data_IF_213904077445
#
_entry.id   IF_213904077445
#
_cell.length_a   1.000
_cell.length_b   1.000
_cell.length_c   1.000
_cell.angle_alpha   90.00
_cell.angle_beta   90.00
_cell.angle_gamma   90.00
#
_symmetry.space_group_name_H-M   'P 1'
#
loop_
_entity.id
_entity.type
_entity.pdbx_description
1 polymer ?
#
# COMPACT_ATOMS: atom_id res chain seq x y z
N UNK A 1 -39.21 11.55 5.23
CA UNK A 1 -37.46 11.08 5.54
C UNK A 1 -36.26 11.77 4.91
N UNK A 2 -35.78 12.44 5.75
CA UNK A 2 -34.01 12.98 4.86
C UNK A 2 -33.66 11.92 3.23
N UNK A 3 -33.58 12.45 2.62
CA UNK A 3 -33.15 11.89 1.14
C UNK A 3 -31.90 10.91 1.33
N UNK A 4 -31.97 9.59 1.20
CA UNK A 4 -30.76 8.63 1.22
C UNK A 4 -29.62 8.77 0.14
N UNK A 5 -28.41 8.77 0.19
CA UNK A 5 -27.79 8.56 -0.66
C UNK A 5 -26.66 7.14 -0.60
N UNK A 6 -26.31 6.78 -1.88
CA UNK A 6 -25.35 5.57 -1.86
C UNK A 6 -24.28 6.12 -3.05
N UNK A 7 -23.16 5.61 -2.55
CA UNK A 7 -22.13 5.34 -3.73
C UNK A 7 -22.25 3.76 -4.66
N UNK A 8 -22.44 4.46 -5.61
CA UNK A 8 -22.61 2.95 -7.30
C UNK A 8 -21.29 2.84 -7.53
N UNK A 9 -20.85 1.73 -7.39
CA UNK A 9 -19.75 0.76 -7.47
C UNK A 9 -20.12 -0.51 -8.21
N UNK A 10 -18.71 -0.52 -9.17
CA UNK A 10 -18.90 -1.91 -9.75
C UNK A 10 -18.68 -2.94 -9.45
N UNK A 11 -19.80 -4.20 -9.17
CA UNK A 11 -19.25 -5.11 -8.77
C UNK A 11 -17.97 -6.27 -8.48
N UNK A 12 -17.07 -5.93 -8.53
CA UNK A 12 -16.15 -6.99 -9.05
C UNK A 12 -16.41 -8.35 -8.33
N UNK A 13 -17.02 -8.79 -7.71
CA UNK A 13 -16.92 -10.02 -6.89
C UNK A 13 -17.66 -10.88 -7.65
N UNK A 14 -18.31 -10.44 -8.66
CA UNK A 14 -19.52 -11.08 -9.70
C UNK A 14 -18.32 -12.05 -10.58
N UNK A 15 -18.12 -13.38 -10.56
CA UNK A 15 -17.39 -14.63 -11.11
C UNK A 15 -17.74 -14.17 -12.57
N UNK A 16 -16.84 -14.48 -13.22
CA UNK A 16 -16.59 -14.25 -14.76
C UNK A 16 -17.00 -12.79 -15.68
N UNK A 17 -17.09 -12.29 -14.84
CA UNK A 17 -17.57 -10.48 -15.22
C UNK A 17 -16.44 -10.28 -16.47
N UNK A 18 -17.18 -9.52 -17.80
CA UNK A 18 -15.94 -8.71 -17.95
C UNK A 18 -15.41 -7.95 -17.58
N UNK A 19 -14.24 -7.35 -17.93
CA UNK A 19 -13.53 -6.03 -17.76
C UNK A 19 -13.32 -5.28 -19.17
N UNK A 20 -13.90 -4.32 -18.87
CA UNK A 20 -13.90 -2.49 -20.34
C UNK A 20 -12.51 -1.92 -20.06
N UNK A 21 -11.81 -1.83 -20.52
CA UNK A 21 -10.66 -0.86 -20.76
C UNK A 21 -10.94 0.59 -20.95
N UNK A 22 -9.84 1.60 -21.45
CA UNK A 22 -10.07 2.77 -21.51
C UNK A 22 -10.93 3.55 -22.88
N UNK A 23 -11.74 3.76 -23.04
CA UNK A 23 -11.98 4.09 -24.10
C UNK A 23 -11.48 4.71 -24.82
N UNK A 24 -12.12 4.62 -26.31
CA UNK A 24 -10.61 5.00 -27.52
C UNK A 24 -11.57 5.54 -28.65
N UNK A 25 -11.05 6.61 -29.38
CA UNK A 25 -11.75 7.11 -30.12
C UNK A 25 -12.06 6.21 -31.66
N UNK A 26 -12.80 6.59 -33.02
CA UNK A 26 -12.59 5.68 -33.56
C UNK A 26 -11.98 5.05 -34.81
N UNK A 27 -10.47 5.52 -34.30
CA UNK A 27 -9.21 4.81 -34.84
C UNK A 27 -8.39 3.63 -33.84
N UNK A 28 -9.11 4.11 -32.66
CA UNK A 28 -8.72 2.92 -32.01
C UNK A 28 -7.83 3.73 -30.41
N UNK A 29 -7.81 4.63 -30.83
CA UNK A 29 -6.23 5.35 -29.90
C UNK A 29 -7.65 5.71 -28.52
N UNK A 30 -6.95 5.40 -27.19
CA UNK A 30 -6.89 6.17 -26.47
C UNK A 30 -7.41 7.42 -26.11
N UNK A 31 -8.06 7.98 -25.20
CA UNK A 31 -8.31 9.34 -25.27
C UNK A 31 -7.63 10.12 -24.49
N UNK A 32 -7.03 11.18 -24.64
CA UNK A 32 -6.12 11.76 -24.08
C UNK A 32 -6.37 12.49 -22.85
N UNK A 33 -7.52 12.01 -22.37
CA UNK A 33 -7.50 12.67 -21.16
C UNK A 33 -8.34 11.50 -20.44
N UNK A 34 -8.71 10.40 -19.82
CA UNK A 34 -9.23 9.25 -19.19
C UNK A 34 -10.08 9.99 -18.39
N UNK A 35 -9.66 10.73 -17.43
CA UNK A 35 -10.23 11.28 -16.25
C UNK A 35 -11.12 12.16 -16.34
N UNK A 36 -11.52 12.85 -17.61
CA UNK A 36 -12.52 13.81 -17.90
C UNK A 36 -13.71 13.61 -17.22
N UNK A 37 -14.29 12.05 -17.89
CA UNK A 37 -15.13 11.34 -17.27
C UNK A 37 -15.98 11.34 -16.41
N UNK A 38 -14.81 11.91 -15.29
CA UNK A 38 -15.30 11.70 -13.94
C UNK A 38 -15.28 13.63 -13.26
N UNK A 39 -14.62 14.54 -13.65
CA UNK A 39 -14.53 15.59 -13.16
C UNK A 39 -15.72 16.06 -12.70
N UNK A 40 -17.22 15.40 -12.43
CA UNK A 40 -18.40 15.83 -12.60
C UNK A 40 -18.98 17.61 -13.23
N UNK A 41 -18.17 17.39 -14.46
CA UNK A 41 -18.45 18.17 -14.77
C UNK A 41 -19.19 18.24 -16.77
N UNK A 42 -19.76 19.02 -17.09
CA UNK A 42 -19.91 19.08 -18.73
C UNK A 42 -18.79 18.88 -19.99
N UNK A 43 -19.16 17.62 -20.56
CA UNK A 43 -18.12 17.34 -21.60
C UNK A 43 -18.73 17.65 -22.81
N UNK A 44 -17.51 17.86 -23.45
CA UNK A 44 -17.70 17.63 -25.04
C UNK A 44 -16.77 16.34 -25.49
N UNK A 45 -17.62 15.67 -26.53
CA UNK A 45 -16.76 14.21 -27.05
C UNK A 45 -17.29 14.60 -28.78
N UNK A 46 -15.99 14.46 -29.32
CA UNK A 46 -16.15 14.58 -30.98
C UNK A 46 -16.02 13.06 -31.40
N UNK A 47 -16.64 12.80 -32.09
CA UNK A 47 -17.24 11.62 -33.14
C UNK A 47 -17.71 10.56 -32.31
N UNK A 48 -17.49 9.20 -32.34
CA UNK A 48 -18.24 8.06 -31.39
C UNK A 48 -17.14 7.47 -30.99
N UNK A 49 -17.65 6.81 -29.37
CA UNK A 49 -16.21 6.36 -28.17
C UNK A 49 -16.71 4.44 -28.90
N UNK A 50 -15.52 4.08 -28.75
CA UNK A 50 -15.13 2.30 -28.49
C UNK A 50 -14.81 2.41 -27.21
N UNK A 51 -15.77 1.17 -27.08
CA UNK A 51 -14.95 0.78 -25.29
C UNK A 51 -14.27 -0.60 -25.80
N UNK A 52 -12.86 -0.49 -25.08
CA UNK A 52 -12.48 -2.23 -25.67
C UNK A 52 -12.58 -2.98 -24.40
N UNK A 53 -12.59 -4.52 -24.44
CA UNK A 53 -12.75 -5.19 -23.40
C UNK A 53 -11.22 -5.98 -23.29
N UNK A 54 -10.67 -5.17 -22.22
CA UNK A 54 -9.77 -6.10 -21.66
C UNK A 54 -9.16 -7.33 -21.17
N UNK A 55 -10.91 -7.96 -20.96
CA UNK A 55 -10.97 -9.41 -20.43
C UNK A 55 -12.55 -9.89 -20.70
N UNK A 56 -11.98 -11.12 -21.84
CA UNK A 56 -13.47 -11.22 -22.03
C UNK A 56 -14.72 -11.70 -20.82
N UNK A 57 -16.35 -12.04 -20.79
CA UNK A 57 -16.57 -12.56 -19.29
C UNK A 57 -18.05 -12.08 -20.17
N UNK A 58 -19.07 -12.06 -19.10
CA UNK A 58 -20.11 -11.55 -18.78
C UNK A 58 -20.66 -10.20 -18.89
N UNK A 59 -21.08 -9.73 -20.08
CA UNK A 59 -21.55 -8.10 -20.00
C UNK A 59 -22.68 -7.86 -19.12
N UNK A 60 -22.35 -7.04 -18.27
CA UNK A 60 -22.87 -6.47 -17.11
C UNK A 60 -23.93 -4.70 -17.78
N UNK A 61 -24.80 -5.04 -16.51
CA UNK A 61 -25.81 -3.59 -17.29
C UNK A 61 -25.06 -1.88 -16.60
N UNK A 62 -24.22 -2.88 -16.00
CA UNK A 62 -23.58 -1.23 -15.19
C UNK A 62 -21.61 -1.68 -15.05
N UNK A 63 -20.86 -0.66 -15.26
CA UNK A 63 -19.19 -1.33 -15.45
C UNK A 63 -18.52 -0.21 -15.35
N UNK A 64 -17.37 0.03 -14.49
CA UNK A 64 -16.93 1.16 -14.79
C UNK A 64 -15.52 0.57 -15.20
N UNK A 65 -15.39 1.61 -16.42
CA UNK A 65 -14.18 1.39 -17.26
C UNK A 65 -13.06 1.84 -17.80
N UNK A 66 -11.68 1.16 -17.49
CA UNK A 66 -10.45 1.90 -17.67
C UNK A 66 -9.78 2.18 -16.10
N UNK A 67 -8.66 2.97 -16.12
CA UNK A 67 -8.52 3.77 -15.17
C UNK A 67 -8.91 5.06 -15.30
N UNK A 68 -9.75 5.65 -16.30
CA UNK A 68 -10.70 6.90 -15.65
C UNK A 68 -11.79 5.96 -15.08
N UNK A 69 -12.19 5.53 -14.30
CA UNK A 69 -13.26 4.93 -14.00
C UNK A 69 -14.60 5.09 -14.46
N UNK A 70 -14.73 5.12 -15.58
CA UNK A 70 -15.49 5.77 -16.57
C UNK A 70 -16.66 4.92 -16.43
N UNK A 71 -18.23 5.40 -15.94
CA UNK A 71 -19.35 4.47 -15.81
C UNK A 71 -19.83 4.22 -16.86
N UNK A 72 -20.10 2.94 -17.84
CA UNK A 72 -20.17 2.10 -19.15
C UNK A 72 -21.77 1.28 -18.86
N UNK A 73 -22.90 2.24 -19.18
CA UNK A 73 -24.20 1.52 -18.74
C UNK A 73 -25.05 0.87 -20.02
N UNK A 74 -25.89 -0.08 -19.64
CA UNK A 74 -26.24 -0.71 -20.90
C UNK A 74 -27.83 0.61 -20.34
N UNK A 75 -28.58 0.63 -21.99
CA UNK A 75 -30.01 1.24 -22.33
C UNK A 75 -30.82 1.13 -20.94
N UNK A 76 -30.94 -0.01 -20.12
CA UNK A 76 -31.62 -0.16 -19.01
C UNK A 76 -31.14 0.85 -17.98
N UNK A 77 -29.92 1.19 -17.69
CA UNK A 77 -29.56 1.82 -16.84
C UNK A 77 -29.71 3.50 -17.49
N UNK A 78 -29.68 3.90 -18.54
CA UNK A 78 -29.67 4.67 -19.36
C UNK A 78 -31.69 5.27 -18.99
N UNK A 79 -32.39 4.51 -19.40
CA UNK A 79 -33.57 4.62 -19.13
C UNK A 79 -34.47 5.86 -17.85
N UNK A 80 -33.43 4.61 -16.72
CA UNK A 80 -33.59 5.03 -15.39
C UNK A 80 -33.04 6.63 -15.32
N UNK A 81 -31.70 6.59 -15.64
CA UNK A 81 -31.23 8.15 -15.52
C UNK A 81 -31.19 9.17 -15.93
N UNK A 82 -31.92 8.83 -17.39
CA UNK A 82 -32.74 10.19 -18.27
C UNK A 82 -33.92 10.58 -17.56
N UNK A 83 -35.05 9.60 -17.36
CA UNK A 83 -36.16 9.94 -16.57
C UNK A 83 -35.90 10.84 -15.29
N UNK A 84 -34.98 10.07 -14.30
CA UNK A 84 -35.07 10.48 -13.08
C UNK A 84 -33.97 11.75 -12.25
N UNK A 85 -32.87 11.70 -13.05
CA UNK A 85 -31.79 12.77 -13.14
C UNK A 85 -31.27 13.21 -14.25
N UNK A 86 -32.42 13.89 -15.76
CA UNK A 86 -31.72 14.40 -16.69
C UNK A 86 -30.87 15.56 -16.63
N UNK A 87 -30.86 16.25 -16.19
CA UNK A 87 -30.12 17.82 -15.51
C UNK A 87 -28.93 17.20 -15.09
N UNK A 88 -28.24 15.95 -14.23
CA UNK A 88 -27.25 15.46 -13.40
C UNK A 88 -26.53 14.63 -14.26
N UNK A 89 -26.29 14.29 -15.62
CA UNK A 89 -25.82 13.72 -16.58
C UNK A 89 -26.12 13.65 -17.71
N UNK A 90 -24.93 13.50 -18.64
CA UNK A 90 -24.66 13.14 -20.37
C UNK A 90 -24.52 11.68 -20.51
N UNK A 91 -25.41 11.21 -21.79
CA UNK A 91 -25.14 10.48 -21.92
C UNK A 91 -24.86 9.86 -23.40
N UNK A 92 -23.78 9.41 -23.79
CA UNK A 92 -22.53 9.29 -24.84
C UNK A 92 -23.12 8.16 -25.09
N UNK A 93 -23.48 7.45 -26.60
CA UNK A 93 -24.06 6.09 -27.23
C UNK A 93 -22.29 5.78 -27.29
N UNK A 94 -21.88 4.53 -27.03
CA UNK A 94 -20.66 4.10 -27.33
C UNK A 94 -20.74 2.82 -27.97
N UNK A 95 -19.47 2.38 -28.63
CA UNK A 95 -19.86 1.06 -29.59
C UNK A 95 -19.00 0.22 -28.44
N UNK A 96 -19.56 -0.79 -27.81
CA UNK A 96 -18.38 -2.20 -26.67
C UNK A 96 -18.00 -3.31 -27.91
N UNK A 97 -16.76 -3.41 -28.02
CA UNK A 97 -16.55 -4.20 -28.45
C UNK A 97 -17.13 -5.97 -28.82
N UNK A 98 -17.46 -6.11 -29.58
CA UNK A 98 -18.55 -7.89 -30.21
C UNK A 98 -19.62 -7.83 -29.14
N UNK A 99 -19.91 -6.55 -28.80
CA UNK A 99 -21.44 -6.19 -28.22
C UNK A 99 -22.49 -5.83 -29.09
N UNK A 100 -23.47 -6.51 -29.36
CA UNK A 100 -24.69 -5.75 -30.54
C UNK A 100 -25.64 -4.83 -29.28
N UNK A 101 -25.74 -5.26 -28.12
CA UNK A 101 -26.79 -4.58 -27.79
C UNK A 101 -26.07 -3.12 -27.43
N UNK A 102 -27.16 -2.16 -26.83
CA UNK A 102 -26.66 -0.46 -27.23
C UNK A 102 -26.41 -0.21 -25.37
N UNK A 103 -25.24 0.50 -25.48
CA UNK A 103 -24.27 0.65 -24.03
C UNK A 103 -24.33 2.14 -24.19
N UNK A 104 -23.91 2.67 -23.20
CA UNK A 104 -23.53 4.25 -23.17
C UNK A 104 -22.47 4.84 -22.34
N UNK A 105 -21.73 5.66 -22.35
CA UNK A 105 -21.06 6.37 -21.53
C UNK A 105 -21.86 7.35 -20.56
N UNK A 106 -22.10 7.12 -19.40
CA UNK A 106 -22.26 8.29 -18.37
C UNK A 106 -21.40 9.46 -17.68
N UNK A 107 -21.28 10.72 -18.56
CA UNK A 107 -20.21 11.58 -18.01
C UNK A 107 -21.69 12.06 -16.87
N UNK A 108 -21.24 12.08 -15.70
CA UNK A 108 -22.03 13.04 -14.38
C UNK A 108 -21.73 14.77 -14.40
N UNK A 109 -22.66 15.34 -14.49
CA UNK A 109 -22.26 17.02 -14.85
C UNK A 109 -22.07 17.54 -13.40
N UNK A 110 -22.45 16.87 -11.94
CA UNK A 110 -22.47 17.77 -10.79
C UNK A 110 -21.13 17.40 -10.11
N UNK A 111 -20.75 18.37 -9.35
CA UNK A 111 -19.58 18.24 -8.83
C UNK A 111 -20.13 18.57 -7.55
N UNK A 112 -20.16 18.45 -5.95
CA UNK A 112 -20.58 18.31 -5.06
C UNK A 112 -19.13 18.48 -3.69
N UNK A 113 -19.71 19.29 -2.88
CA UNK A 113 -18.42 19.40 -1.85
C UNK A 113 -19.24 18.80 -0.55
N UNK A 114 -19.91 17.95 0.02
CA UNK A 114 -20.87 17.02 0.44
C UNK A 114 -20.64 15.97 1.39
N UNK A 115 -18.87 15.88 1.69
CA UNK A 115 -18.21 14.93 2.08
C UNK A 115 -18.30 15.50 3.68
N UNK A 116 -18.34 14.33 4.62
CA UNK A 116 -18.50 15.03 6.05
C UNK A 116 -17.36 14.45 6.56
N UNK A 117 -15.99 15.17 6.95
CA UNK A 117 -14.92 14.56 7.34
C UNK A 117 -15.02 14.14 9.01
N UNK A 118 -15.78 14.56 9.73
CA UNK A 118 -16.51 14.36 11.09
C UNK A 118 -17.18 13.08 11.23
N UNK A 119 -17.76 12.42 10.32
CA UNK A 119 -18.42 11.31 10.35
C UNK A 119 -18.05 10.15 9.38
N UNK A 120 -17.13 10.81 8.63
CA UNK A 120 -16.29 9.55 7.73
C UNK A 120 -15.41 8.69 8.34
N UNK A 121 -15.15 7.53 8.67
CA UNK A 121 -14.16 6.66 8.85
C UNK A 121 -13.18 6.90 9.33
N UNK A 122 -12.44 7.74 8.03
CA UNK A 122 -11.18 8.12 8.01
C UNK A 122 -11.19 9.44 6.57
N UNK A 123 -10.52 10.33 7.19
CA UNK A 123 -10.22 11.35 5.69
C UNK A 123 -8.90 12.08 6.08
N UNK A 124 -8.03 11.90 5.05
CA UNK A 124 -6.55 12.56 4.82
C UNK A 124 -6.70 13.24 3.88
N UNK A 125 -6.12 14.18 4.09
CA UNK A 125 -5.19 15.39 3.39
C UNK A 125 -3.75 15.66 2.91
N UNK A 126 -3.68 15.87 1.43
CA UNK A 126 -2.40 16.10 1.26
C UNK A 126 -1.69 17.24 2.35
N UNK A 127 -1.08 17.16 2.89
CA UNK A 127 -0.07 18.08 3.56
C UNK A 127 1.35 18.45 2.98
N UNK A 128 1.85 19.86 3.01
CA UNK A 128 3.11 20.09 2.62
C UNK A 128 4.08 19.27 2.51
N UNK A 129 4.64 18.43 3.91
CA UNK A 129 5.64 17.38 3.81
C UNK A 129 5.42 16.27 2.23
N UNK A 130 4.04 16.12 2.35
CA UNK A 130 3.85 15.02 1.30
C UNK A 130 4.61 15.60 -0.10
N UNK A 131 5.43 16.41 -0.19
CA UNK A 131 6.06 17.13 -1.20
C UNK A 131 5.24 17.49 -2.61
N UNK A 132 3.96 17.60 -2.35
CA UNK A 132 3.23 17.98 -3.57
C UNK A 132 2.09 19.01 -3.43
N UNK A 133 3.19 20.63 -3.71
CA UNK A 133 2.30 21.57 -3.31
C UNK A 133 0.65 21.85 -4.29
N UNK A 134 0.79 21.05 -5.01
CA UNK A 134 -0.47 21.25 -5.48
C UNK A 134 -1.75 20.51 -5.25
N UNK A 135 -1.30 19.77 -4.39
CA UNK A 135 -2.52 18.53 -4.10
C UNK A 135 -2.58 19.39 -2.57
N UNK A 136 -1.83 19.94 -1.54
CA UNK A 136 -1.95 20.78 -0.20
C UNK A 136 -3.48 20.80 -0.73
N UNK A 137 -4.13 20.60 0.92
CA UNK A 137 -5.20 20.53 1.41
C UNK A 137 -6.15 20.30 -0.03
N UNK A 138 -6.11 19.13 -0.37
CA UNK A 138 -7.12 17.83 -1.37
C UNK A 138 -7.08 16.57 -0.58
N UNK A 139 -8.29 16.24 -0.44
CA UNK A 139 -8.14 14.50 -0.12
C UNK A 139 -6.98 13.49 -0.72
N UNK A 140 -6.33 13.18 0.10
CA UNK A 140 -5.43 11.76 0.01
C UNK A 140 -6.12 10.75 -0.03
N UNK A 141 -6.85 10.41 0.49
CA UNK A 141 -7.47 9.50 1.17
C UNK A 141 -8.91 9.28 1.93
N UNK A 142 -10.01 8.77 1.50
CA UNK A 142 -11.15 8.59 2.27
C UNK A 142 -11.83 7.32 2.52
N UNK A 143 -11.97 6.64 3.64
CA UNK A 143 -12.80 5.02 3.79
C UNK A 143 -13.68 5.48 4.42
N UNK A 144 -14.34 4.54 4.92
CA UNK A 144 -16.11 5.03 5.10
C UNK A 144 -16.94 5.79 4.83
N UNK A 145 -16.84 6.63 3.72
CA UNK A 145 -17.08 7.90 3.04
C UNK A 145 -18.19 8.53 3.93
N UNK A 146 -18.75 9.57 4.64
CA UNK A 146 -20.27 9.26 4.54
C UNK A 146 -20.34 10.90 4.29
N UNK A 147 -21.39 11.41 3.85
CA UNK A 147 -21.98 12.89 2.89
C UNK A 147 -23.15 13.14 4.10
N UNK A 148 -22.68 14.51 4.06
CA UNK A 148 -24.05 15.51 4.76
C UNK A 148 -25.24 15.77 2.95
N UNK A 149 -26.23 15.35 3.34
CA UNK A 149 -27.47 15.29 2.83
C UNK A 149 -27.84 17.31 2.84
N UNK A 150 -27.78 17.97 3.68
CA UNK A 150 -27.97 19.22 3.14
C UNK A 150 -27.73 20.02 2.85
N UNK A 151 -25.69 19.80 2.19
CA UNK A 151 -25.26 20.12 1.04
C UNK A 151 -25.75 19.68 -0.23
N UNK A 152 -26.10 18.61 -0.30
CA UNK A 152 -26.16 17.76 -1.95
C UNK A 152 -27.52 18.74 -2.65
N UNK A 153 -28.24 19.45 -1.74
CA UNK A 153 -29.48 20.17 -2.96
C UNK A 153 -30.43 19.60 -3.32
N UNK A 154 -30.91 19.41 -4.74
CA UNK A 154 -31.93 18.82 -5.89
C UNK A 154 -31.37 17.73 -6.45
N UNK A 155 -29.56 17.86 -6.62
CA UNK A 155 -28.65 16.38 -7.05
C UNK A 155 -29.05 15.31 -6.99
N UNK A 156 -29.58 14.37 -7.43
CA UNK A 156 -29.71 12.63 -7.84
C UNK A 156 -28.35 11.82 -8.11
N UNK A 157 -27.77 12.39 -8.80
CA UNK A 157 -26.55 11.54 -9.90
C UNK A 157 -25.05 12.82 -9.51
N UNK A 158 -24.33 13.08 -8.69
CA UNK A 158 -23.50 13.81 -8.67
C UNK A 158 -22.27 13.13 -8.13
N UNK A 159 -20.55 13.88 -8.35
CA UNK A 159 -19.44 13.39 -8.36
C UNK A 159 -18.98 13.91 -6.61
N UNK A 160 -18.53 13.55 -5.82
CA UNK A 160 -18.03 14.39 -4.61
C UNK A 160 -16.82 15.69 -5.10
N UNK A 161 -16.71 16.26 -4.17
CA UNK A 161 -15.70 17.37 -4.51
C UNK A 161 -14.15 17.27 -3.82
N UNK A 162 -13.15 16.83 -4.57
CA UNK A 162 -11.99 16.38 -3.96
C UNK A 162 -11.50 14.58 -3.93
N UNK A 163 -12.90 14.21 -4.08
CA UNK A 163 -12.77 12.89 -3.95
C UNK A 163 -13.92 11.83 -5.12
N UNK A 164 -13.56 12.40 -6.57
CA UNK A 164 -14.27 12.40 -7.69
C UNK A 164 -14.79 10.80 -7.99
N UNK A 165 -14.25 9.50 -6.99
CA UNK A 165 -14.03 8.40 -7.78
C UNK A 165 -15.55 8.14 -7.25
N UNK A 166 -15.65 8.71 -6.49
CA UNK A 166 -17.41 8.34 -5.78
C UNK A 166 -18.50 9.06 -6.69
N UNK A 167 -18.80 8.05 -7.25
CA UNK A 167 -20.34 8.00 -7.91
C UNK A 167 -21.31 7.96 -6.85
N UNK A 168 -22.25 9.26 -6.80
CA UNK A 168 -23.00 9.00 -5.72
C UNK A 168 -25.05 9.19 -6.84
N UNK A 169 -25.45 8.25 -5.81
CA UNK A 169 -26.70 8.42 -6.63
C UNK A 169 -27.56 8.29 -5.40
N UNK A 170 -28.78 9.35 -5.74
CA UNK A 170 -30.08 8.90 -4.33
C UNK A 170 -30.82 7.74 -3.84
N UNK A 171 -31.63 7.70 -3.10
CA UNK A 171 -31.96 6.64 -3.02
C UNK A 171 -33.17 5.67 -3.95
N UNK A 172 -33.81 6.93 -4.74
CA UNK A 172 -34.86 6.71 -5.85
C UNK A 172 -34.00 6.30 -6.93
N UNK A 173 -32.74 6.62 -7.40
CA UNK A 173 -32.14 5.85 -8.36
C UNK A 173 -32.02 4.46 -8.06
N UNK A 174 -31.63 4.03 -6.96
CA UNK A 174 -30.69 3.17 -6.36
C UNK A 174 -32.28 2.14 -6.41
N UNK A 175 -33.02 2.46 -5.99
CA UNK A 175 -34.61 1.42 -5.67
C UNK A 175 -34.70 0.98 -7.51
N UNK A 176 -34.79 2.01 -8.42
CA UNK A 176 -35.20 2.08 -9.73
C UNK A 176 -34.47 1.45 -10.41
N UNK A 177 -32.77 1.40 -10.02
CA UNK A 177 -32.05 0.21 -10.78
C UNK A 177 -32.06 -0.96 -10.37
N UNK A 178 -32.21 -1.10 -9.05
CA UNK A 178 -32.60 -2.49 -8.46
C UNK A 178 -33.82 -3.23 -8.87
N UNK A 179 -34.65 -2.47 -9.12
CA UNK A 179 -36.21 -2.91 -9.37
C UNK A 179 -36.00 -3.04 -10.97
N UNK A 180 -35.29 -2.84 -12.17
CA UNK A 180 -34.97 -2.91 -13.20
C UNK A 180 -34.04 -4.02 -13.71
N UNK A 181 -33.66 -4.69 -12.25
CA UNK A 181 -32.43 -5.60 -12.48
C UNK A 181 -31.26 -5.79 -13.04
N UNK A 182 -30.82 -4.56 -12.68
CA UNK A 182 -29.59 -3.96 -13.15
C UNK A 182 -28.27 -4.70 -12.57
N UNK A 183 -27.31 -5.45 -13.43
CA UNK A 183 -26.07 -6.23 -13.21
C UNK A 183 -25.30 -5.19 -12.90
N UNK A 184 -24.25 -6.20 -12.15
CA UNK A 184 -22.79 -5.11 -12.42
C UNK A 184 -22.92 -4.34 -11.09
N UNK A 185 -23.71 -3.94 -10.52
CA UNK A 185 -23.71 -3.03 -9.44
C UNK A 185 -24.08 -2.92 -8.16
N UNK A 186 -22.86 -2.02 -7.25
CA UNK A 186 -23.22 -2.32 -5.99
C UNK A 186 -23.48 -1.11 -5.29
N UNK A 187 -24.04 -1.15 -4.24
CA UNK A 187 -24.36 0.40 -3.81
C UNK A 187 -23.93 0.04 -1.82
N UNK A 188 -23.43 1.22 -1.85
CA UNK A 188 -22.54 1.24 -0.48
C UNK A 188 -23.15 2.57 -0.26
N UNK A 189 -24.57 2.35 1.35
CA UNK A 189 -25.18 3.53 1.75
C UNK A 189 -23.71 4.83 2.40
N UNK A 190 -23.94 6.01 2.50
CA UNK A 190 -23.10 7.08 2.29
C UNK A 190 -23.79 8.63 3.37
N UNK A 191 -24.93 8.01 3.12
CA UNK A 191 -25.76 8.80 4.44
C UNK A 191 -26.30 7.76 5.62
N UNK A 192 -25.88 8.63 6.55
CA UNK A 192 -26.35 7.78 7.94
C UNK A 192 -25.16 7.61 9.23
N UNK A 193 -25.16 6.57 10.27
CA UNK A 193 -23.95 6.82 11.23
C UNK A 193 -22.46 6.34 10.52
N UNK A 194 -21.58 6.70 10.96
CA UNK A 194 -20.52 6.02 10.57
C UNK A 194 -20.62 4.32 11.23
N UNK A 195 -19.87 3.71 10.19
CA UNK A 195 -20.38 2.08 10.77
C UNK A 195 -18.85 2.11 12.02
N UNK A 196 -18.15 2.88 12.34
CA UNK A 196 -17.17 2.98 13.75
C UNK A 196 -17.71 3.89 14.46
N UNK A 197 -17.68 3.81 15.80
CA UNK A 197 -17.75 5.01 16.61
C UNK A 197 -17.54 5.55 17.09
N UNK A 198 -17.58 7.03 17.45
CA UNK A 198 -16.54 8.19 17.47
C UNK A 198 -15.29 7.88 18.21
N UNK A 199 -15.49 7.16 19.37
CA UNK A 199 -14.45 6.86 20.47
C UNK A 199 -13.41 6.04 19.17
N UNK A 200 -13.74 4.57 18.17
CA UNK A 200 -12.93 3.76 17.23
C UNK A 200 -12.31 4.77 16.63
N UNK A 201 -12.96 6.07 15.83
CA UNK A 201 -12.85 7.28 14.80
C UNK A 201 -11.14 7.86 15.63
N UNK A 202 -11.59 8.16 16.77
CA UNK A 202 -10.53 9.07 17.33
C UNK A 202 -9.25 8.00 17.63
N UNK A 203 -9.52 7.15 18.73
CA UNK A 203 -8.28 6.15 18.74
C UNK A 203 -7.49 5.76 17.34
N UNK A 204 -8.54 5.58 15.69
CA UNK A 204 -7.81 5.02 14.60
C UNK A 204 -6.79 6.59 14.13
N UNK A 205 -7.31 7.75 14.10
CA UNK A 205 -6.57 8.70 14.23
C UNK A 205 -5.54 9.29 15.08
N UNK A 206 -5.44 8.33 16.24
CA UNK A 206 -4.15 8.50 17.13
C UNK A 206 -3.30 7.33 16.48
N UNK A 207 -3.82 6.26 16.34
CA UNK A 207 -2.79 5.64 15.93
C UNK A 207 -2.63 5.49 14.43
N UNK A 208 -2.70 6.36 13.41
CA UNK A 208 -2.39 7.33 12.17
C UNK A 208 -1.09 8.27 12.27
N UNK A 209 -1.48 9.10 13.59
CA UNK A 209 -0.48 10.20 13.91
C UNK A 209 0.57 9.26 14.79
N UNK A 210 0.80 8.40 15.07
CA UNK A 210 2.05 7.82 15.43
C UNK A 210 2.58 7.12 14.85
N UNK A 211 2.05 6.32 13.37
CA UNK A 211 2.19 6.03 12.25
C UNK A 211 3.08 6.97 11.76
N UNK A 212 2.66 7.85 11.09
CA UNK A 212 2.97 9.10 10.60
C UNK A 212 4.26 9.81 11.34
N UNK A 213 4.19 9.90 13.11
CA UNK A 213 5.44 10.37 13.50
C UNK A 213 6.67 9.77 13.44
N UNK A 214 6.86 7.82 13.72
CA UNK A 214 7.49 6.78 13.60
C UNK A 214 7.86 6.87 12.01
N UNK A 215 7.24 7.20 10.68
CA UNK A 215 7.79 7.51 9.65
C UNK A 215 8.51 8.38 9.79
N UNK A 216 8.05 9.99 9.78
CA UNK A 216 9.18 10.80 9.56
C UNK A 216 10.42 10.71 10.06
N UNK A 217 10.32 10.10 11.44
CA UNK A 217 11.66 10.24 12.58
C UNK A 217 12.67 9.44 12.02
N UNK A 218 11.89 7.87 11.88
CA UNK A 218 13.31 7.03 10.79
C UNK A 218 13.02 7.71 9.58
N UNK A 219 12.42 8.07 8.56
CA UNK A 219 13.17 8.90 7.35
C UNK A 219 13.87 9.78 7.66
N UNK A 220 13.63 10.85 8.29
CA UNK A 220 14.78 11.71 8.78
C UNK A 220 16.72 10.77 9.03
N UNK A 221 16.48 10.10 10.04
CA UNK A 221 17.68 9.15 9.94
C UNK A 221 18.52 8.42 9.02
N UNK A 222 17.39 7.94 8.51
CA UNK A 222 17.76 6.84 7.50
C UNK A 222 18.09 7.70 6.21
N UNK A 223 17.99 8.83 5.93
CA UNK A 223 18.60 9.87 4.88
C UNK A 223 19.64 10.02 5.35
N UNK A 224 20.39 9.97 6.54
CA UNK A 224 21.77 10.25 7.06
C UNK A 224 22.86 9.12 6.67
N UNK A 225 22.14 8.32 6.09
CA UNK A 225 22.66 6.87 5.95
C UNK A 225 22.81 7.10 4.39
N UNK A 226 22.39 7.84 3.74
CA UNK A 226 22.85 7.47 2.50
C UNK A 226 21.41 8.28 1.24
N UNK A 227 21.46 8.31 0.15
CA UNK A 227 20.18 8.45 -0.95
C UNK A 227 19.22 7.36 -0.29
N UNK A 228 18.56 7.60 0.47
CA UNK A 228 17.23 7.18 0.74
C UNK A 228 15.95 6.72 -0.39
N UNK A 229 15.53 5.78 -1.15
CA UNK A 229 14.90 5.39 -2.21
C UNK A 229 13.24 5.72 -1.64
N UNK A 230 12.35 6.62 -3.01
CA UNK A 230 11.48 7.01 -2.70
C UNK A 230 10.04 6.02 -2.09
N UNK A 231 10.20 4.59 -2.96
CA UNK A 231 9.76 3.29 -3.12
C UNK A 231 9.70 2.79 -1.68
N UNK A 232 8.66 2.29 -0.72
CA UNK A 232 8.28 1.31 0.32
C UNK A 232 8.19 0.63 -0.40
N UNK A 233 9.04 -1.11 0.18
CA UNK A 233 8.93 -1.96 0.09
C UNK A 233 7.59 -2.46 1.06
N UNK A 234 6.02 -3.06 0.14
CA UNK A 234 5.12 -3.70 1.30
C UNK A 234 4.73 -4.95 0.68
N UNK A 235 4.59 -5.54 1.93
CA UNK A 235 3.98 -7.52 1.48
C UNK A 235 2.99 -7.03 0.58
N UNK A 236 2.95 -7.92 -0.38
CA UNK A 236 1.41 -8.02 -0.79
C UNK A 236 0.21 -8.70 -0.01
N UNK A 237 0.72 -9.22 1.09
CA UNK A 237 -0.32 -9.97 2.12
C UNK A 237 0.40 -8.94 3.50
N UNK A 238 -0.61 -8.16 3.71
CA UNK A 238 -0.37 -7.23 5.11
C UNK A 238 -1.38 -8.16 5.96
N UNK A 239 -0.47 -7.89 7.18
CA UNK A 239 -0.05 -9.02 8.52
C UNK A 239 1.18 -9.22 9.02
N UNK A 240 1.22 -10.06 10.10
CA UNK A 240 2.21 -10.20 10.83
C UNK A 240 2.62 -10.14 12.75
N UNK A 241 3.49 -10.37 12.63
CA UNK A 241 4.19 -10.38 14.43
C UNK A 241 4.51 -8.95 14.73
N UNK A 242 5.22 -7.94 13.89
CA UNK A 242 5.30 -7.11 13.82
C UNK A 242 4.43 -5.72 14.74
N UNK A 243 5.14 -4.57 15.49
CA UNK A 243 4.04 -3.94 15.81
C UNK A 243 3.70 -3.33 14.87
N UNK A 244 2.43 -2.68 15.38
CA UNK A 244 1.32 -2.13 14.41
C UNK A 244 0.62 -2.68 13.19
N UNK A 245 1.41 -3.77 13.12
CA UNK A 245 0.98 -5.03 12.34
C UNK A 245 1.77 -4.38 10.68
N UNK A 246 2.57 -3.89 10.74
CA UNK A 246 3.37 -2.69 9.71
C UNK A 246 4.73 -3.48 8.68
N UNK A 247 4.30 -4.30 8.74
CA UNK A 247 6.15 -4.91 7.69
C UNK A 247 6.59 -4.58 6.68
N UNK A 248 7.50 -3.59 6.38
CA UNK A 248 8.04 -2.47 5.74
C UNK A 248 9.05 -2.75 5.57
N UNK A 249 9.93 -2.10 4.34
CA UNK A 249 11.12 -1.88 4.46
C UNK A 249 11.84 -1.17 3.42
N UNK A 250 12.84 -0.24 3.34
CA UNK A 250 13.68 0.38 2.63
C UNK A 250 15.02 0.17 2.08
N UNK A 251 15.12 0.70 1.00
CA UNK A 251 16.38 0.83 0.51
C UNK A 251 16.83 2.20 0.43
N UNK A 252 18.41 2.29 0.82
CA UNK A 252 19.51 3.08 1.08
C UNK A 252 20.65 2.95 0.32
N UNK A 253 20.36 3.80 -0.83
CA UNK A 253 21.84 3.73 -1.87
C UNK A 253 23.01 4.62 -0.96
N UNK A 254 23.91 3.69 -0.60
CA UNK A 254 25.02 4.78 0.04
C UNK A 254 26.36 4.60 -1.02
N UNK A 255 27.27 5.39 -0.60
CA UNK A 255 28.91 5.41 -1.37
C UNK A 255 29.20 3.86 -2.11
N UNK A 256 29.82 4.65 -2.96
CA UNK A 256 30.77 3.14 -3.54
C UNK A 256 29.84 2.08 -3.91
N UNK A 257 28.82 2.52 -4.84
CA UNK A 257 27.24 2.13 -5.37
C UNK A 257 27.02 0.52 -4.40
N UNK A 258 26.95 0.76 -3.25
CA UNK A 258 26.39 -0.37 -2.37
C UNK A 258 24.79 -0.33 -1.98
N UNK A 259 24.03 -0.94 -1.33
CA UNK A 259 22.91 -1.03 -1.60
C UNK A 259 22.38 -1.57 0.19
N UNK A 260 22.12 -0.48 0.62
CA UNK A 260 21.92 -1.05 2.35
C UNK A 260 19.99 -1.15 2.01
N UNK A 261 19.60 -2.17 2.74
CA UNK A 261 18.24 -2.81 3.31
C UNK A 261 18.08 -2.54 4.28
N UNK A 262 16.73 -1.58 5.09
CA UNK A 262 16.86 -1.76 6.14
C UNK A 262 15.02 -1.96 6.64
N UNK A 263 14.85 -2.73 7.74
CA UNK A 263 13.56 -2.42 7.86
C UNK A 263 12.89 -1.80 8.53
N UNK A 264 11.65 -1.13 8.43
CA UNK A 264 10.63 0.24 8.64
C UNK A 264 9.60 -0.12 9.15
N UNK A 265 9.26 -1.07 10.52
CA UNK A 265 8.24 -1.02 11.15
C UNK A 265 8.10 -2.21 12.58
N UNK A 266 9.88 -2.42 13.02
CA UNK A 266 9.96 -3.46 14.40
C UNK A 266 10.40 -2.25 15.01
N UNK A 267 10.22 -1.28 14.92
CA UNK A 267 10.17 0.30 15.85
C UNK A 267 8.76 0.63 15.95
N UNK A 268 7.96 -0.15 15.41
CA UNK A 268 6.66 1.14 15.28
C UNK A 268 5.87 0.45 17.01
N UNK A 269 5.36 1.65 16.90
CA UNK A 269 4.28 1.31 18.56
C UNK A 269 3.09 -0.37 18.59
N UNK A 270 2.77 -0.28 19.71
CA UNK A 270 1.57 -1.74 19.82
C UNK A 270 0.74 -1.07 19.33
N UNK A 271 0.00 -2.27 18.42
CA UNK A 271 -1.70 -2.06 18.82
C UNK A 271 -2.61 -2.86 19.39
N UNK A 272 -3.00 -2.71 20.60
CA UNK A 272 -3.97 -3.23 21.07
C UNK A 272 -5.50 -2.92 20.78
N UNK A 273 -5.90 -3.97 20.64
CA UNK A 273 -7.70 -3.96 20.45
C UNK A 273 -8.32 -3.12 21.84
N UNK A 274 -9.21 -2.07 21.39
CA UNK A 274 -10.10 -1.70 22.62
C UNK A 274 -9.16 -0.83 23.63
N UNK A 275 -7.92 -0.63 23.55
CA UNK A 275 -6.70 -0.30 24.16
C UNK A 275 -6.64 1.35 23.33
N UNK A 276 -6.47 2.34 24.03
CA UNK A 276 -5.96 3.97 23.76
C UNK A 276 -4.23 3.88 23.27
N UNK A 277 -3.91 4.17 22.14
CA UNK A 277 -2.74 3.82 21.91
C UNK A 277 -1.95 4.56 22.44
N UNK A 278 -0.54 4.39 22.61
CA UNK A 278 0.68 5.02 23.41
C UNK A 278 2.14 4.62 22.59
N UNK A 279 2.59 6.03 22.69
CA UNK A 279 4.01 6.02 21.71
C UNK A 279 4.50 5.19 22.57
N UNK A 280 5.24 4.24 21.87
CA UNK A 280 6.71 3.39 22.08
C UNK A 280 7.22 3.13 20.80
N UNK A 281 8.77 2.89 21.07
CA UNK A 281 9.54 2.07 19.96
C UNK A 281 9.51 0.59 19.77
N UNK A 282 8.57 0.26 20.23
CA UNK A 282 7.76 -1.35 19.59
C UNK A 282 8.58 -2.74 20.39
N UNK A 283 9.68 -2.97 19.48
CA UNK A 283 10.92 -3.80 20.07
C UNK A 283 11.94 -3.01 20.38
N UNK A 284 12.05 -1.86 19.67
CA UNK A 284 13.07 -1.11 20.09
C UNK A 284 14.56 -1.30 19.18
N UNK A 285 14.15 -2.03 17.96
CA UNK A 285 15.22 -3.03 17.15
C UNK A 285 14.65 -1.79 15.69
N UNK A 286 15.56 -2.20 14.77
CA UNK A 286 15.42 -1.92 13.37
C UNK A 286 16.69 -2.84 12.59
N UNK A 287 16.73 -3.86 11.71
CA UNK A 287 17.42 -4.45 11.17
C UNK A 287 18.14 -3.48 9.65
N UNK A 288 19.26 -4.13 9.73
CA UNK A 288 20.01 -3.37 8.33
C UNK A 288 21.24 -4.43 7.63
N UNK A 289 20.71 -4.43 6.45
CA UNK A 289 21.72 -5.86 5.75
C UNK A 289 21.91 -4.97 4.76
N UNK A 290 23.32 -5.10 4.52
CA UNK A 290 24.04 -4.27 3.64
C UNK A 290 24.95 -5.09 2.38
N UNK A 291 25.23 -4.55 1.05
CA UNK A 291 25.41 -5.64 0.00
C UNK A 291 26.44 -4.44 -0.65
N UNK A 292 27.32 -4.95 -1.66
CA UNK A 292 28.04 -4.25 -3.06
C UNK A 292 27.69 -5.43 -3.69
N UNK A 293 26.82 -5.84 -4.15
CA UNK A 293 26.59 -6.97 -4.93
C UNK A 293 25.36 -6.39 -5.84
N UNK A 294 25.22 -5.75 -7.23
CA UNK A 294 24.48 -5.26 -7.81
C UNK A 294 23.27 -5.88 -7.44
N UNK A 295 22.26 -4.82 -7.20
CA UNK A 295 20.38 -5.65 -7.56
C UNK A 295 19.51 -4.89 -8.34
N UNK A 296 19.35 -5.34 -9.36
CA UNK A 296 18.17 -5.16 -10.12
C UNK A 296 17.14 -4.93 -9.79
N UNK A 297 16.11 -5.87 -9.10
CA UNK A 297 15.39 -5.66 -8.00
C UNK A 297 15.21 -5.86 -6.34
N UNK A 298 15.58 -5.38 -6.22
CA UNK A 298 15.60 -4.95 -4.71
C UNK A 298 14.44 -6.06 -4.06
N UNK A 299 12.88 -5.47 -4.35
CA UNK A 299 11.60 -6.40 -3.60
C UNK A 299 12.02 -8.02 -4.23
N UNK A 300 12.42 -8.36 -5.21
CA UNK A 300 12.86 -9.73 -5.28
C UNK A 300 14.19 -10.55 -5.25
N UNK A 301 15.11 -9.62 -4.44
CA UNK A 301 16.50 -10.09 -4.00
C UNK A 301 16.33 -10.78 -2.66
N UNK A 302 17.23 -12.02 -2.66
CA UNK A 302 17.80 -12.66 -1.40
C UNK A 302 17.73 -11.87 -0.06
N UNK A 303 18.10 -10.60 -0.54
CA UNK A 303 18.31 -9.17 0.81
C UNK A 303 17.03 -9.56 1.88
N UNK A 304 15.80 -8.94 1.03
CA UNK A 304 14.64 -8.87 1.28
C UNK A 304 14.24 -10.35 1.86
N UNK A 305 14.22 -11.13 1.06
CA UNK A 305 13.52 -12.35 1.49
C UNK A 305 14.69 -12.57 3.31
N UNK A 306 15.82 -12.45 3.24
CA UNK A 306 16.43 -12.79 4.31
C UNK A 306 16.14 -12.22 5.42
N UNK A 307 16.17 -10.57 5.27
CA UNK A 307 15.88 -9.87 5.98
C UNK A 307 14.14 -9.93 6.69
N UNK A 308 13.91 -10.25 5.94
CA UNK A 308 12.02 -10.34 5.79
C UNK A 308 12.06 -12.02 7.56
N UNK A 309 12.62 -13.14 6.90
CA UNK A 309 12.98 -13.83 7.51
C UNK A 309 13.49 -13.94 8.95
N UNK A 310 14.53 -12.93 8.96
CA UNK A 310 15.51 -12.59 10.51
C UNK A 310 14.19 -11.83 11.30
N UNK A 311 13.35 -10.89 10.76
CA UNK A 311 12.35 -9.86 11.15
C UNK A 311 11.63 -11.11 11.40
N UNK A 312 10.71 -11.75 11.08
CA UNK A 312 9.64 -12.86 11.42
C UNK A 312 10.11 -13.66 12.61
N UNK A 313 11.44 -14.03 12.58
CA UNK A 313 11.87 -14.79 13.86
C UNK A 313 12.33 -13.72 15.36
N UNK A 314 12.67 -12.51 14.91
CA UNK A 314 12.39 -11.74 16.27
C UNK A 314 10.93 -11.29 16.41
N UNK A 315 10.17 -11.25 15.92
CA UNK A 315 9.23 -10.49 15.60
C UNK A 315 7.82 -11.64 16.68
N UNK A 316 7.90 -12.99 16.86
CA UNK A 316 7.72 -14.37 17.02
C UNK A 316 8.22 -14.99 18.16
N UNK A 317 9.29 -14.53 17.93
CA UNK A 317 9.88 -15.47 19.20
C UNK A 317 10.86 -14.60 20.76
N UNK A 318 10.58 -14.04 21.48
CA UNK A 318 10.38 -13.16 22.42
C UNK A 318 11.88 -13.17 22.97
N UNK A 319 12.20 -14.36 23.10
CA UNK A 319 13.81 -15.06 23.94
C UNK A 319 14.75 -14.77 22.48
N UNK A 320 14.28 -14.70 21.36
CA UNK A 320 15.42 -14.25 20.48
C UNK A 320 15.35 -12.47 20.40
N UNK A 321 14.09 -12.02 20.47
CA UNK A 321 14.63 -10.58 20.27
C UNK A 321 14.99 -10.14 21.74
N UNK A 322 14.96 -10.76 23.22
CA UNK A 322 15.82 -10.11 24.34
C UNK A 322 17.22 -10.31 23.68
N UNK A 323 17.83 -11.55 23.30
CA UNK A 323 19.16 -11.72 22.92
C UNK A 323 19.77 -10.83 22.13
N UNK A 324 18.88 -10.36 20.75
CA UNK A 324 19.19 -9.54 20.12
C UNK A 324 19.04 -7.81 20.53
N UNK A 325 18.83 -7.63 21.37
CA UNK A 325 18.63 -6.16 22.13
C UNK A 325 20.24 -6.21 23.31
N UNK A 326 19.87 -7.42 23.57
CA UNK A 326 21.14 -7.53 24.91
C UNK A 326 22.59 -7.35 24.08
N UNK A 327 23.31 -8.00 23.09
CA UNK A 327 23.64 -7.76 21.97
C UNK A 327 24.06 -8.69 20.83
N UNK A 328 25.18 -9.21 20.48
CA UNK A 328 25.49 -10.13 19.14
C UNK A 328 25.02 -11.51 19.16
N UNK A 329 24.10 -11.96 18.18
CA UNK A 329 23.58 -13.17 18.21
C UNK A 329 24.03 -13.99 16.84
N UNK A 330 23.82 -15.21 17.16
CA UNK A 330 24.18 -15.82 15.89
C UNK A 330 22.90 -16.80 15.69
N UNK A 331 22.37 -16.79 14.13
CA UNK A 331 20.95 -18.02 13.79
C UNK A 331 21.14 -18.59 12.49
N UNK A 332 20.10 -19.63 12.19
CA UNK A 332 19.72 -20.43 11.10
C UNK A 332 18.79 -20.13 10.62
N UNK A 333 18.44 -19.44 9.82
CA UNK A 333 16.84 -18.86 9.03
C UNK A 333 16.35 -20.52 7.99
N UNK A 334 15.56 -20.04 6.84
CA UNK A 334 15.06 -21.29 6.33
C UNK A 334 15.89 -20.31 5.11
N UNK A 335 16.60 -21.31 4.21
CA UNK A 335 17.32 -21.14 2.78
C UNK A 335 16.27 -21.10 1.45
N UNK A 336 14.95 -21.22 1.66
CA UNK A 336 14.13 -21.08 0.34
C UNK A 336 14.41 -20.01 -0.11
N UNK A 337 14.82 -19.86 -1.64
CA UNK A 337 14.83 -18.70 -2.74
C UNK A 337 16.40 -18.47 -2.28
N UNK A 338 17.14 -18.37 -1.52
CA UNK A 338 18.35 -17.90 -1.06
C UNK A 338 19.17 -18.57 -2.18
N UNK A 339 20.27 -17.93 -2.72
CA UNK A 339 21.44 -18.17 -3.81
C UNK A 339 22.13 -19.26 -3.15
N UNK A 340 22.59 -20.53 -3.62
CA UNK A 340 22.64 -22.21 -3.85
C UNK A 340 24.17 -22.34 -2.86
N UNK A 341 25.10 -20.80 -3.46
CA UNK A 341 26.70 -20.81 -2.22
C UNK A 341 25.69 -20.62 -0.95
N UNK A 342 24.84 -19.82 -0.43
CA UNK A 342 24.86 -19.79 1.08
C UNK A 342 24.28 -20.67 1.13
N UNK A 343 24.12 -21.67 0.90
CA UNK A 343 22.60 -23.02 2.17
C UNK A 343 23.63 -24.02 2.36
N UNK A 344 23.16 -24.56 3.19
CA UNK A 344 23.75 -25.50 4.10
C UNK A 344 23.26 -26.85 3.41
N UNK A 345 23.78 -28.02 3.70
CA UNK A 345 23.18 -29.15 3.26
C UNK A 345 21.88 -29.53 3.82
N UNK A 346 21.39 -28.84 4.75
CA UNK A 346 20.01 -28.38 5.23
C UNK A 346 19.05 -27.92 4.76
N UNK A 347 19.89 -26.91 3.84
CA UNK A 347 18.83 -25.85 3.03
C UNK A 347 18.45 -24.57 3.76
N UNK A 348 19.63 -24.49 4.88
CA UNK A 348 19.15 -23.40 5.75
C UNK A 348 20.69 -22.25 5.49
N UNK A 349 19.88 -21.40 5.65
CA UNK A 349 21.10 -20.39 6.03
C UNK A 349 21.96 -19.60 7.03
N UNK A 350 22.92 -19.53 7.90
CA UNK A 350 23.69 -18.88 9.00
C UNK A 350 23.41 -17.39 8.75
N UNK A 351 22.97 -16.63 9.69
CA UNK A 351 23.55 -15.33 10.03
C UNK A 351 24.34 -15.04 11.53
N UNK A 352 24.73 -14.10 11.62
CA UNK A 352 25.04 -13.24 12.41
C UNK A 352 24.51 -11.71 12.69
N UNK A 353 24.58 -11.75 14.06
CA UNK A 353 22.91 -10.49 14.15
C UNK A 353 23.85 -9.44 14.91
N UNK A 354 24.20 -8.32 14.98
CA UNK A 354 24.57 -7.10 15.84
C UNK A 354 26.12 -7.26 16.03
N UNK A 355 26.67 -7.39 14.61
CA UNK A 355 28.44 -6.97 14.35
C UNK A 355 28.62 -5.38 14.58
N UNK A 356 29.45 -4.77 14.98
CA UNK A 356 30.02 -3.80 14.99
C UNK A 356 30.05 -3.18 13.61
N UNK A 357 29.81 -2.22 13.46
CA UNK A 357 30.44 -1.64 11.73
C UNK A 357 30.35 -0.31 12.10
N UNK A 358 31.98 -0.04 10.96
CA UNK A 358 32.92 1.45 10.97
C UNK A 358 31.76 2.28 10.50
N UNK A 359 30.74 1.71 9.47
CA UNK A 359 29.99 2.81 8.88
C UNK A 359 28.42 2.85 8.86
N UNK A 360 28.06 2.14 10.23
CA UNK A 360 26.46 2.15 10.14
C UNK A 360 26.59 2.41 12.21
N UNK A 361 25.76 3.52 12.14
CA UNK A 361 25.60 4.02 14.12
C UNK A 361 24.86 2.43 14.65
N UNK A 362 25.33 2.01 15.71
CA UNK A 362 24.54 1.14 16.65
C UNK A 362 23.59 1.71 17.04
N UNK A 363 22.95 2.61 16.60
CA UNK A 363 21.94 3.33 17.84
C UNK A 363 20.92 4.79 17.10
N UNK A 364 19.69 4.75 17.22
CA UNK A 364 19.23 5.98 16.87
C UNK A 364 18.24 6.75 17.85
N UNK A 365 18.08 7.48 18.14
CA UNK A 365 16.40 8.33 18.55
C UNK A 365 15.41 8.74 17.89
N UNK A 366 14.15 8.07 18.67
CA UNK A 366 12.83 8.22 18.15
C UNK A 366 12.03 9.63 18.99
N UNK A 367 10.98 10.03 18.86
CA UNK A 367 10.43 10.20 19.98
C UNK A 367 9.65 9.88 20.75
N UNK A 368 9.62 8.34 20.72
CA UNK A 368 9.06 7.88 21.59
C UNK A 368 10.35 7.20 22.56
N UNK A 369 11.49 6.87 22.23
CA UNK A 369 12.64 5.93 22.93
C UNK A 369 13.72 5.53 21.50
N UNK A 370 14.92 4.97 22.34
CA UNK A 370 15.76 4.89 21.73
C UNK A 370 15.30 3.49 20.92
N UNK A 371 16.36 3.40 19.84
CA UNK A 371 15.69 2.34 18.56
C UNK A 371 17.86 1.87 18.55
N UNK A 372 17.41 0.27 18.71
CA UNK A 372 19.00 -0.28 17.89
C UNK A 372 18.84 -0.48 16.64
N UNK A 373 20.10 -0.52 16.11
CA UNK A 373 20.21 -0.77 15.00
C UNK A 373 21.34 -1.95 14.82
N UNK A 374 20.54 -3.29 14.09
CA UNK A 374 21.02 -4.33 14.33
C UNK A 374 21.55 -4.63 12.96
N UNK A 375 22.87 -4.55 12.46
CA UNK A 375 23.47 -5.29 11.32
C UNK A 375 23.01 -7.13 11.26
N UNK A 376 23.23 -7.11 9.69
CA UNK A 376 21.96 -8.69 9.60
C UNK A 376 23.37 -9.13 8.44
N UNK A 377 24.77 -9.69 9.11
CA UNK A 377 25.52 -10.81 8.17
C UNK A 377 25.22 -11.83 8.06
N UNK A 378 25.43 -12.35 6.70
CA UNK A 378 25.31 -14.23 5.75
C UNK A 378 26.59 -14.59 6.17
N UNK A 379 26.85 -16.01 6.54
CA UNK A 379 27.47 -16.46 6.77
C UNK A 379 27.53 -18.07 5.75
N UNK A 380 28.79 -17.45 4.73
CA UNK A 380 28.70 -19.09 4.00
C UNK A 380 29.21 -20.75 4.68
N UNK A 381 28.27 -21.38 4.54
CA UNK A 381 28.49 -22.51 5.32
C UNK A 381 29.53 -23.07 5.82
N UNK A 382 30.76 -23.16 5.83
CA UNK A 382 31.98 -23.47 6.11
C UNK A 382 32.11 -22.33 7.19
N UNK A 383 31.66 -21.05 7.45
CA UNK A 383 31.88 -20.12 8.32
C UNK A 383 30.96 -20.76 9.62
N UNK A 384 29.42 -20.55 9.15
CA UNK A 384 28.77 -21.14 9.76
C UNK A 384 29.20 -23.18 10.96
N UNK A 385 29.70 -23.63 9.95
CA UNK A 385 30.09 -24.79 10.55
C UNK A 385 31.21 -24.75 11.34
N UNK A 386 32.11 -23.63 10.86
CA UNK A 386 33.40 -23.38 11.93
C UNK A 386 32.73 -22.42 13.35
N UNK A 387 31.37 -21.45 13.45
CA UNK A 387 30.85 -21.11 14.65
C UNK A 387 30.47 -22.24 15.34
N UNK A 388 29.68 -22.95 14.83
CA UNK A 388 29.02 -24.37 15.66
C UNK A 388 30.01 -24.66 16.30
N UNK A 389 31.34 -25.02 15.69
CA UNK A 389 32.37 -26.13 16.46
C UNK A 389 32.88 -25.07 17.15
N UNK A 390 33.35 -23.92 17.09
CA UNK A 390 33.78 -23.42 18.18
C UNK A 390 32.98 -22.41 18.68
N UNK A 391 32.14 -22.28 19.29
CA UNK A 391 30.78 -21.13 19.93
C UNK A 391 31.25 -19.92 19.72
N UNK A 392 31.41 -18.99 20.67
CA UNK A 392 31.51 -18.00 21.15
C UNK A 392 33.29 -17.69 20.66
N UNK A 393 34.44 -18.22 20.47
CA UNK A 393 35.26 -17.99 20.03
C UNK A 393 35.54 -18.10 18.68
N UNK A 394 34.65 -19.06 18.12
CA UNK A 394 34.53 -18.99 16.75
C UNK A 394 33.86 -17.38 16.04
N UNK A 395 33.11 -17.49 16.36
CA UNK A 395 32.26 -15.91 16.30
C UNK A 395 33.28 -15.05 16.62
N UNK A 396 33.89 -14.30 17.18
CA UNK A 396 35.18 -13.81 17.68
C UNK A 396 35.87 -13.71 16.67
N UNK A 397 36.37 -15.00 15.85
CA UNK A 397 37.18 -15.42 15.45
C UNK A 397 37.03 -14.30 13.86
N UNK A 398 35.81 -14.97 13.32
CA UNK A 398 34.78 -14.71 11.99
C UNK A 398 34.67 -12.90 12.21
N UNK A 399 34.25 -12.30 13.02
CA UNK A 399 34.32 -10.81 13.00
C UNK A 399 35.54 -10.37 12.72
N UNK A 400 36.90 -10.81 13.41
CA UNK A 400 38.28 -10.11 13.53
C UNK A 400 38.00 -10.51 11.71
N UNK A 401 37.86 -11.79 11.21
CA UNK A 401 38.22 -12.01 9.60
C UNK A 401 37.87 -11.03 8.68
N UNK A 402 36.30 -10.99 8.94
CA UNK A 402 35.83 -10.13 8.48
C UNK A 402 36.00 -8.52 8.19
N UNK A 403 36.32 -8.06 9.22
CA UNK A 403 37.05 -6.80 9.60
C UNK A 403 38.37 -6.77 8.59
N UNK A 404 39.73 -7.69 8.75
CA UNK A 404 40.50 -7.67 7.88
C UNK A 404 40.01 -7.85 6.51
N UNK A 405 39.07 -8.68 6.25
CA UNK A 405 39.13 -8.64 4.61
C UNK A 405 38.35 -7.23 4.46
N UNK A 406 38.00 -6.50 4.46
CA UNK A 406 37.14 -4.96 4.11
C UNK A 406 35.54 -5.24 4.12
N UNK A 407 35.56 -6.67 4.75
CA UNK A 407 33.75 -7.15 4.66
C UNK A 407 33.42 -7.04 6.24
N UNK A 408 33.46 -6.40 6.70
CA UNK A 408 32.46 -5.99 7.91
C UNK A 408 30.98 -6.33 7.94
N UNK A 409 30.07 -5.77 8.03
CA UNK A 409 28.81 -5.91 8.04
C UNK A 409 27.87 -6.28 6.72
N UNK A 410 29.18 -5.61 5.95
CA UNK A 410 28.91 -6.37 4.11
C UNK A 410 28.24 -7.89 4.09
N UNK A 411 27.79 -8.17 3.72
CA UNK A 411 26.77 -9.32 2.86
C UNK A 411 27.00 -9.61 1.03
N UNK A 412 27.79 -10.70 0.68
CA UNK A 412 27.73 -11.37 -0.92
C UNK A 412 27.30 -13.03 -0.68
N UNK A 413 26.42 -12.86 -1.27
CA UNK A 413 26.55 -14.26 -1.73
C UNK A 413 27.69 -15.17 -2.66
N UNK A 414 28.41 -14.26 -3.12
CA UNK A 414 29.37 -15.30 -3.96
C UNK A 414 30.74 -14.71 -3.43
N UNK A 415 31.05 -15.25 -2.43
CA UNK A 415 32.12 -15.14 -2.30
C UNK A 415 32.67 -16.16 -1.46
N UNK A 416 34.27 -16.20 -1.34
CA UNK A 416 35.23 -17.32 -0.87
C UNK A 416 34.79 -16.91 1.10
N UNK A 417 34.69 -18.07 1.72
CA UNK A 417 34.92 -18.18 3.22
C UNK A 417 36.13 -17.38 3.46
N UNK A 418 36.04 -16.84 4.80
CA UNK A 418 36.99 -16.18 5.80
C UNK A 418 37.78 -17.44 6.57
N UNK A 419 37.09 -18.48 6.83
CA UNK A 419 37.80 -19.51 7.27
C UNK A 419 37.96 -20.55 6.24
#
# INVERSE_FOLDING_TARGET
MAMRYFELLDDVSSPGRWSLGDPTDETGREVANPWMFRKGEPVQVEGRLTIPIDRSGKPNDFSMAGIGVTPVVHAKVVAVLASLAPDDVQLFPVKVASESEPYFLVNVTRTIRCIDDSTSEEVRYWTPEDGRPEKVGKYRGVSGMRIDPAKVGDAKVFRTWGWSIALIVSEDIKEALERAGVSGAKFMEVTGPSAISPEERERNHQLMALADQADAARGVFWRTLGKLDDEVIIPIVVGGNWPARRQMWRVIHRENGRTLLVTHGLSDFFVVDGVDPEPSVGFGLELALETNEPQAHVEKSWLLSLLERVGDEIAEHESVREKVKAGFLSMEVSGQGMPEPLLTKEGRVGVLLGMESSTLPGRFTMPAGEVRLVTVKVLMPAELAYLLEHGTRGRDELVRRFAQDGQEHVSRAWRKSVV
#
